data_IF_914386611336
#
_entry.id   IF_914386611336
#
_cell.length_a   1.000
_cell.length_b   1.000
_cell.length_c   1.000
_cell.angle_alpha   90.00
_cell.angle_beta   90.00
_cell.angle_gamma   90.00
#
_symmetry.space_group_name_H-M   'P 1'
#
loop_
_entity.id
_entity.type
_entity.pdbx_description
1 polymer ?
#
# COMPACT_ATOMS: atom_id res chain seq x y z
N UNK A 1 21.21 -4.93 -10.29
CA UNK A 1 20.26 -4.08 -10.61
C UNK A 1 20.60 -2.98 -9.64
N UNK A 2 21.04 -1.95 -10.07
CA UNK A 2 20.71 -1.04 -8.18
C UNK A 2 19.93 -0.27 -7.81
N UNK A 3 18.96 -0.95 -6.56
CA UNK A 3 17.94 0.13 -6.08
C UNK A 3 18.33 1.45 -5.30
N UNK A 4 18.09 2.75 -5.65
CA UNK A 4 17.76 3.28 -5.07
C UNK A 4 17.48 3.72 -3.82
N UNK A 5 17.57 4.11 -2.52
CA UNK A 5 16.29 3.94 -1.86
C UNK A 5 16.15 6.17 -1.98
N UNK A 6 16.32 6.77 -2.85
CA UNK A 6 16.26 8.15 -2.83
C UNK A 6 14.97 7.87 -3.75
N UNK A 7 13.83 9.00 -4.01
CA UNK A 7 13.02 9.23 -4.62
C UNK A 7 13.17 9.86 -5.62
N UNK A 8 13.14 9.97 -7.07
CA UNK A 8 13.46 10.95 -8.21
C UNK A 8 12.58 11.89 -7.52
N UNK A 9 12.96 13.00 -8.25
CA UNK A 9 12.15 14.45 -8.17
C UNK A 9 10.80 14.51 -8.52
N UNK A 10 10.06 14.78 -7.89
CA UNK A 10 8.77 15.03 -8.62
C UNK A 10 8.51 15.67 -10.09
N UNK A 11 7.51 15.25 -11.26
CA UNK A 11 7.71 16.32 -11.84
C UNK A 11 7.17 17.62 -12.41
N UNK A 12 6.35 17.76 -11.25
CA UNK A 12 5.62 19.08 -10.95
C UNK A 12 5.21 19.03 -9.69
N UNK A 13 3.98 20.35 -9.65
CA UNK A 13 3.78 20.59 -7.79
C UNK A 13 3.11 19.28 -7.77
N UNK A 14 3.30 19.00 -5.89
CA UNK A 14 2.43 17.91 -5.82
C UNK A 14 1.26 18.59 -5.34
N UNK A 15 0.41 17.01 -5.74
CA UNK A 15 -1.25 17.61 -5.59
C UNK A 15 -1.69 16.81 -4.90
N UNK A 16 -1.10 15.48 -4.49
CA UNK A 16 -1.77 14.89 -2.75
C UNK A 16 0.01 14.82 -1.91
N UNK A 17 -0.41 15.65 -0.65
CA UNK A 17 0.92 15.29 0.10
C UNK A 17 0.25 14.35 1.61
N UNK A 18 0.72 13.49 1.94
CA UNK A 18 0.44 12.66 3.08
C UNK A 18 1.52 12.08 3.79
N UNK A 19 1.52 11.83 5.36
CA UNK A 19 2.04 10.86 6.03
C UNK A 19 1.79 9.91 6.32
N UNK A 20 2.79 8.93 6.25
CA UNK A 20 2.66 7.52 6.67
C UNK A 20 3.33 6.93 7.77
N UNK A 21 3.07 6.71 8.72
CA UNK A 21 3.67 5.94 10.08
C UNK A 21 3.21 4.66 10.50
N UNK A 22 4.29 4.41 10.77
CA UNK A 22 3.81 2.45 11.36
C UNK A 22 3.48 1.60 10.72
N UNK A 23 4.03 1.80 9.35
CA UNK A 23 4.41 1.16 8.60
C UNK A 23 4.73 -0.24 8.80
N UNK A 24 4.43 -1.30 8.37
CA UNK A 24 4.43 -2.77 8.60
C UNK A 24 4.72 -3.44 7.28
N UNK A 25 5.75 -3.98 6.62
CA UNK A 25 5.96 -4.67 5.52
C UNK A 25 5.90 -6.11 5.24
N UNK A 26 4.77 -6.44 4.99
CA UNK A 26 5.03 -8.42 4.83
C UNK A 26 5.08 -8.41 3.10
N UNK A 27 6.01 -9.36 2.60
CA UNK A 27 5.93 -9.97 1.89
C UNK A 27 6.44 -11.28 1.47
N UNK A 28 5.48 -11.87 0.53
CA UNK A 28 5.93 -13.68 0.10
C UNK A 28 5.97 -13.12 -1.24
N UNK A 29 7.16 -14.82 -1.80
CA UNK A 29 7.48 -14.74 -3.27
C UNK A 29 6.21 -15.63 -3.50
N UNK A 30 5.69 -15.47 -5.07
CA UNK A 30 5.05 -15.97 -5.73
C UNK A 30 5.53 -15.95 -7.01
N UNK A 31 5.03 -16.84 -8.02
CA UNK A 31 5.78 -17.27 -9.25
C UNK A 31 5.06 -16.00 -10.01
N UNK A 32 5.84 -15.34 -10.68
CA UNK A 32 5.79 -14.29 -11.70
C UNK A 32 4.69 -14.57 -12.56
N UNK A 33 4.17 -15.53 -13.00
CA UNK A 33 3.32 -16.11 -14.15
C UNK A 33 2.06 -16.11 -13.32
N UNK A 34 2.24 -15.97 -12.11
CA UNK A 34 0.14 -16.32 -11.69
C UNK A 34 0.17 -14.58 -11.36
N UNK A 35 1.04 -13.80 -11.30
CA UNK A 35 0.97 -12.16 -11.46
C UNK A 35 0.59 -11.27 -12.84
N UNK A 36 1.14 -12.01 -13.67
CA UNK A 36 0.68 -11.52 -14.96
C UNK A 36 -0.73 -11.25 -15.07
N UNK A 37 -1.77 -11.94 -15.04
CA UNK A 37 -3.07 -11.50 -15.15
C UNK A 37 -3.87 -10.23 -14.15
N UNK A 38 -3.08 -10.30 -13.42
CA UNK A 38 -3.64 -9.44 -12.12
C UNK A 38 -3.14 -7.56 -13.06
N UNK A 39 -1.90 -7.66 -13.66
CA UNK A 39 -1.32 -6.27 -14.20
C UNK A 39 -2.44 -5.43 -14.98
N UNK A 40 -2.08 -4.43 -15.19
CA UNK A 40 -2.48 -3.37 -16.42
C UNK A 40 -1.78 -4.07 -17.79
N UNK A 41 -2.64 -3.74 -18.55
CA UNK A 41 -2.08 -3.99 -20.06
C UNK A 41 -0.86 -2.94 -20.15
N UNK A 42 0.52 -3.49 -20.74
CA UNK A 42 1.42 -3.12 -20.74
C UNK A 42 2.43 -3.12 -19.43
N UNK A 43 2.12 -3.20 -18.50
CA UNK A 43 3.08 -3.92 -17.35
C UNK A 43 3.14 -5.61 -16.95
N UNK A 44 4.37 -5.49 -17.24
CA UNK A 44 4.89 -7.18 -16.64
C UNK A 44 5.11 -7.47 -15.39
N UNK A 45 4.92 -8.34 -14.80
CA UNK A 45 5.84 -8.77 -13.10
C UNK A 45 7.00 -8.27 -13.43
N UNK A 46 7.00 -7.23 -12.00
CA UNK A 46 8.77 -7.10 -11.93
C UNK A 46 9.30 -8.23 -10.70
N UNK A 47 10.22 -8.90 -11.27
CA UNK A 47 10.87 -9.94 -10.62
C UNK A 47 12.33 -9.44 -10.12
N UNK A 48 12.55 -10.13 -8.74
CA UNK A 48 13.52 -10.23 -7.74
C UNK A 48 13.94 -11.57 -7.52
N UNK A 49 15.22 -11.97 -7.53
CA UNK A 49 15.79 -13.14 -7.75
C UNK A 49 14.56 -14.63 -8.47
N UNK A 50 14.32 -14.51 -9.49
CA UNK A 50 13.58 -15.57 -10.01
C UNK A 50 11.71 -14.81 -9.86
N UNK A 51 11.68 -14.54 -8.38
CA UNK A 51 10.05 -14.49 -7.94
C UNK A 51 9.71 -13.03 -8.07
N UNK A 52 8.22 -12.85 -8.61
CA UNK A 52 7.33 -12.02 -8.35
C UNK A 52 7.00 -11.99 -6.70
N UNK A 53 6.72 -10.98 -6.04
CA UNK A 53 6.13 -10.23 -5.23
C UNK A 53 4.61 -10.00 -4.43
N UNK A 54 3.97 -10.54 -3.73
CA UNK A 54 3.01 -9.68 -3.11
C UNK A 54 3.28 -9.31 -1.75
N UNK A 55 2.48 -7.73 -1.80
CA UNK A 55 3.11 -7.10 -0.26
C UNK A 55 1.53 -6.80 0.32
N UNK A 56 1.98 -6.84 1.52
CA UNK A 56 0.48 -6.36 2.62
C UNK A 56 1.41 -5.52 3.18
N UNK A 57 0.81 -4.52 3.55
CA UNK A 57 1.50 -3.14 3.69
C UNK A 57 0.31 -2.03 4.90
N UNK A 58 0.21 -2.91 5.84
CA UNK A 58 -0.44 -1.62 7.21
C UNK A 58 -0.10 -0.67 7.39
N UNK A 59 -0.61 0.56 7.87
CA UNK A 59 0.04 1.70 8.41
C UNK A 59 -1.07 2.90 8.41
N UNK A 60 -0.48 3.74 9.27
CA UNK A 60 -1.13 5.32 9.21
C UNK A 60 -1.28 5.62 8.64
N UNK A 61 -2.07 6.59 7.87
CA UNK A 61 -2.07 7.65 7.07
C UNK A 61 -2.22 8.77 8.13
N UNK A 62 -1.77 9.78 8.37
CA UNK A 62 -2.25 11.00 8.15
C UNK A 62 -1.83 12.45 7.50
N UNK A 63 -2.10 13.47 8.31
CA UNK A 63 -1.76 15.11 7.33
C UNK A 63 -1.71 15.04 5.44
N UNK A 64 -3.25 13.94 5.40
CA UNK A 64 -3.69 14.03 3.87
C UNK A 64 -4.02 15.39 3.47
N UNK A 65 -3.43 15.78 2.35
CA UNK A 65 -3.56 17.36 1.86
C UNK A 65 -4.00 16.66 0.01
N UNK A 66 -4.88 18.13 -0.36
CA UNK A 66 -5.46 17.28 -1.86
C UNK A 66 -5.54 19.00 -2.33
N UNK A 67 -4.47 18.68 -3.42
CA UNK A 67 -4.76 20.52 -4.26
C UNK A 67 -3.84 21.01 -2.99
N UNK A 68 -3.42 22.47 -3.55
CA UNK A 68 -2.41 23.16 -2.39
C UNK A 68 -3.37 23.81 -1.19
N UNK A 69 -4.12 23.01 -0.74
CA UNK A 69 -5.65 23.26 0.40
C UNK A 69 -4.50 23.03 1.28
N UNK A 70 -4.76 23.64 2.68
CA UNK A 70 -4.79 23.29 4.04
C UNK A 70 -5.36 21.73 4.35
N UNK A 71 -4.98 20.93 5.59
CA UNK A 71 -5.07 19.70 5.92
C UNK A 71 -6.84 19.63 6.23
N UNK A 72 -7.79 18.79 5.18
CA UNK A 72 -8.90 19.20 5.36
C UNK A 72 -9.39 18.40 6.67
N UNK A 73 -10.00 19.41 7.84
CA UNK A 73 -10.40 18.90 9.09
C UNK A 73 -11.72 17.50 8.73
N UNK A 74 -11.85 16.33 9.10
CA UNK A 74 -12.29 15.34 9.10
C UNK A 74 -12.15 14.10 8.30
N UNK A 75 -10.76 14.41 7.11
CA UNK A 75 -9.74 13.24 6.96
C UNK A 75 -9.03 12.63 7.86
N UNK A 76 -8.75 13.55 8.99
CA UNK A 76 -8.68 12.96 9.93
C UNK A 76 -6.71 11.90 10.19
N UNK A 77 -6.74 11.18 10.79
CA UNK A 77 -5.62 10.05 10.86
C UNK A 77 -6.30 8.96 10.88
N UNK A 78 -5.74 7.46 9.81
CA UNK A 78 -6.51 6.73 9.54
C UNK A 78 -5.59 5.39 9.81
N UNK A 79 -5.72 4.24 9.71
CA UNK A 79 -5.51 3.07 9.25
C UNK A 79 -6.15 2.46 7.54
N UNK A 80 -4.81 2.02 7.17
CA UNK A 80 -5.00 1.49 5.23
C UNK A 80 -4.25 0.39 5.53
N UNK A 81 -4.62 -0.71 4.91
CA UNK A 81 -4.29 -1.45 4.42
C UNK A 81 -3.84 -2.09 3.34
N UNK A 82 -2.51 -2.32 2.57
CA UNK A 82 -2.61 -2.39 0.81
C UNK A 82 -1.83 -3.66 0.53
N UNK A 83 -2.89 -4.47 0.21
CA UNK A 83 -2.42 -5.65 -1.03
C UNK A 83 -1.84 -5.20 -2.13
N UNK A 84 -0.72 -5.28 -2.25
CA UNK A 84 0.20 -4.85 -3.33
C UNK A 84 1.14 -5.79 -4.84
N UNK A 85 1.41 -5.77 -5.45
CA UNK A 85 2.20 -6.20 -6.56
C UNK A 85 2.90 -5.46 -7.10
N UNK A 86 3.93 -5.71 -7.98
CA UNK A 86 4.92 -4.67 -8.58
C UNK A 86 5.19 -5.50 -9.89
N UNK A 87 4.87 -3.96 -10.50
CA UNK A 87 5.16 -4.02 -12.02
C UNK A 87 6.40 -3.08 -12.88
N UNK A 88 6.91 -3.37 -13.73
CA UNK A 88 7.63 -3.01 -14.70
C UNK A 88 6.64 -3.08 -16.07
N UNK A 89 6.83 -1.23 -16.24
CA UNK A 89 6.56 -0.79 -17.75
C UNK A 89 6.93 -1.12 -18.93
N UNK A 90 7.03 -0.81 -20.44
CA UNK A 90 7.46 -0.95 -21.39
C UNK A 90 8.77 0.08 -21.53
N UNK A 91 8.25 0.84 -20.73
CA UNK A 91 9.21 2.03 -20.47
C UNK A 91 10.22 1.92 -19.58
N UNK A 92 10.50 0.77 -18.86
CA UNK A 92 11.00 0.50 -17.54
C UNK A 92 10.69 0.90 -16.44
N UNK A 93 9.84 1.78 -16.27
CA UNK A 93 9.37 2.61 -15.23
C UNK A 93 8.83 1.40 -14.22
N UNK A 94 8.84 1.35 -13.05
CA UNK A 94 8.69 0.48 -11.84
C UNK A 94 7.78 1.02 -11.19
N UNK A 95 7.03 0.37 -10.51
CA UNK A 95 5.95 0.65 -9.51
C UNK A 95 5.42 -0.44 -8.72
N UNK A 96 4.85 0.31 -7.94
CA UNK A 96 3.32 -0.70 -7.15
C UNK A 96 2.21 -1.13 -8.01
N UNK A 97 1.52 -2.03 -8.50
CA UNK A 97 0.42 -2.43 -8.67
C UNK A 97 -0.46 -2.46 -7.40
N UNK A 98 -1.84 -1.79 -7.15
CA UNK A 98 -2.70 -2.28 -5.92
C UNK A 98 -3.57 -3.33 -6.42
N UNK A 99 -3.58 -4.12 -5.91
CA UNK A 99 -4.57 -5.52 -5.65
C UNK A 99 -5.92 -5.36 -4.97
N UNK A 100 -5.51 -4.48 -3.87
CA UNK A 100 -6.60 -3.87 -2.77
C UNK A 100 -6.22 -3.10 -2.19
N UNK A 101 -6.77 -1.77 -2.00
CA UNK A 101 -6.56 -0.84 -0.54
C UNK A 101 -7.83 -0.74 0.49
N UNK A 102 -7.40 -1.31 1.45
CA UNK A 102 -8.29 -1.05 2.61
C UNK A 102 -8.67 -0.20 3.22
N UNK A 103 -9.21 1.29 3.53
CA UNK A 103 -9.33 1.94 4.58
C UNK A 103 -10.31 2.12 5.01
N UNK A 104 -10.31 2.89 6.17
CA UNK A 104 -11.32 3.16 7.51
C UNK A 104 -12.06 4.27 6.79
N UNK A 105 -11.71 5.09 6.25
CA UNK A 105 -13.20 5.97 6.13
C UNK A 105 -13.76 6.15 4.42
N UNK A 106 -14.68 5.94 4.28
CA UNK A 106 -15.69 5.93 2.95
C UNK A 106 -15.38 7.25 2.03
N UNK A 107 -15.09 8.25 2.50
CA UNK A 107 -14.63 9.72 1.54
C UNK A 107 -13.42 9.18 0.93
N UNK A 108 -11.97 9.43 1.11
CA UNK A 108 -11.39 9.24 0.06
C UNK A 108 -11.24 7.85 -0.43
N UNK A 109 -11.58 6.66 0.06
CA UNK A 109 -12.35 5.57 -0.43
C UNK A 109 -12.86 5.98 -1.95
N UNK A 110 -13.89 6.60 -2.13
CA UNK A 110 -14.77 7.09 -3.00
C UNK A 110 -14.32 8.17 -3.86
N UNK A 111 -13.47 9.18 -3.38
CA UNK A 111 -12.75 9.88 -3.82
C UNK A 111 -11.68 9.30 -4.95
N UNK A 112 -11.04 8.24 -4.40
CA UNK A 112 -9.76 7.53 -5.13
C UNK A 112 -10.52 6.74 -5.96
N UNK A 113 -11.35 5.89 -5.92
CA UNK A 113 -12.12 4.96 -6.70
C UNK A 113 -12.41 5.80 -7.95
N UNK A 114 -13.30 7.07 -7.61
CA UNK A 114 -14.09 7.83 -8.65
C UNK A 114 -12.80 8.62 -9.76
N UNK A 115 -11.34 9.22 -8.60
CA UNK A 115 -10.57 9.92 -9.69
C UNK A 115 -9.66 9.26 -10.69
N UNK A 116 -9.03 8.29 -9.36
CA UNK A 116 -8.07 7.45 -10.04
C UNK A 116 -8.04 5.21 -10.17
N UNK A 117 -9.32 5.45 -10.50
CA UNK A 117 -9.58 3.91 -10.55
C UNK A 117 -9.16 2.88 -9.72
N UNK A 118 -8.86 3.23 -8.39
CA UNK A 118 -7.85 2.38 -7.58
C UNK A 118 -8.99 1.69 -7.00
N UNK A 119 -8.70 0.42 -6.82
CA UNK A 119 -9.68 -0.69 -6.08
C UNK A 119 -9.84 -0.30 -4.70
N UNK A 120 -10.14 0.83 -4.24
CA UNK A 120 -10.45 0.67 -2.43
C UNK A 120 -11.95 -0.04 -1.99
N UNK A 121 -11.59 -0.45 -1.05
CA UNK A 121 -12.76 -0.79 -0.41
C UNK A 121 -12.50 -0.83 0.92
N UNK A 122 -14.03 -0.60 1.44
CA UNK A 122 -14.57 -0.32 2.90
C UNK A 122 -14.12 -1.24 3.76
N UNK A 123 -13.01 -0.74 5.11
CA UNK A 123 -13.10 -2.70 6.04
C UNK A 123 -12.67 -0.98 7.50
N UNK A 124 -13.38 -2.33 8.35
CA UNK A 124 -13.06 -1.51 9.84
C UNK A 124 -11.79 -1.96 9.98
N UNK A 125 -10.68 -1.01 10.30
CA UNK A 125 -9.24 -1.48 10.47
C UNK A 125 -9.02 -0.90 12.03
N UNK A 126 -8.37 -1.45 12.66
CA UNK A 126 -7.74 -0.93 14.02
C UNK A 126 -6.04 -0.99 14.52
N UNK A 127 -5.47 -0.40 15.45
CA UNK A 127 -4.27 -0.70 15.24
C UNK A 127 -4.09 -0.54 16.65
N UNK A 128 -3.77 -1.27 17.41
CA UNK A 128 -3.12 -1.22 18.92
C UNK A 128 -1.85 -1.56 19.02
N UNK A 129 -0.88 -0.81 20.10
CA UNK A 129 0.13 -1.37 20.53
C UNK A 129 -0.13 -2.43 22.05
N UNK A 130 0.79 -3.64 22.15
CA UNK A 130 0.28 -4.37 23.20
C UNK A 130 1.05 -3.78 24.66
N UNK A 131 0.02 -3.93 25.71
CA UNK A 131 0.22 -3.28 26.90
C UNK A 131 1.00 -3.62 27.67
N UNK A 132 1.74 -5.12 27.52
CA UNK A 132 2.78 -5.71 27.81
C UNK A 132 3.96 -5.67 27.07
N UNK A 133 4.22 -5.16 25.86
CA UNK A 133 4.89 -4.74 25.32
C UNK A 133 4.77 -4.02 24.12
N UNK A 134 5.21 -2.62 24.55
CA UNK A 134 5.38 -1.34 23.64
C UNK A 134 6.14 -1.60 21.92
N UNK A 135 6.89 -2.77 21.78
CA UNK A 135 7.53 -2.97 20.45
C UNK A 135 6.50 -3.88 19.70
N UNK A 136 5.26 -4.14 20.35
CA UNK A 136 4.62 -5.48 19.78
C UNK A 136 3.31 -4.35 19.23
N UNK A 137 2.89 -4.36 17.88
CA UNK A 137 2.06 -3.55 16.60
C UNK A 137 0.99 -4.56 16.78
N UNK A 138 0.15 -4.48 16.78
CA UNK A 138 -1.13 -5.23 16.40
C UNK A 138 -2.33 -4.33 15.04
N UNK A 139 -2.24 -4.74 14.09
CA UNK A 139 -3.58 -4.01 13.06
C UNK A 139 -4.54 -5.30 13.00
N UNK A 140 -5.67 -4.59 13.17
CA UNK A 140 -6.84 -6.01 12.47
C UNK A 140 -7.83 -5.01 11.75
N UNK A 141 -7.93 -6.29 10.48
CA UNK A 141 -8.74 -5.56 9.55
C UNK A 141 -9.92 -6.46 9.41
N UNK A 142 -11.24 -5.99 8.88
CA UNK A 142 -12.61 -6.87 8.74
C UNK A 142 -13.65 -5.50 7.20
N UNK A 143 -13.13 -6.85 6.14
CA UNK A 143 -13.89 -5.85 5.53
C UNK A 143 -15.15 -5.51 5.19
N UNK A 144 -15.85 -4.50 5.17
CA UNK A 144 -17.20 -4.19 5.01
C UNK A 144 -17.71 -4.72 4.24
N UNK A 145 -18.82 -5.72 4.01
CA UNK A 145 -19.96 -6.00 2.44
C UNK A 145 -21.02 -4.84 2.45
N UNK A 146 -20.86 -4.28 1.64
CA UNK A 146 -22.27 -3.60 1.07
C UNK A 146 -23.85 -4.03 1.08
N UNK A 147 -23.63 -5.33 0.53
CA UNK A 147 -25.07 -6.32 0.78
C UNK A 147 -25.48 -7.19 1.83
N UNK A 148 -25.21 -7.11 2.98
CA UNK A 148 -26.05 -7.62 4.39
C UNK A 148 -25.15 -8.85 4.25
N UNK A 149 -24.43 -9.85 3.57
CA UNK A 149 -24.08 -11.40 3.66
C UNK A 149 -22.87 -11.43 4.40
N UNK A 150 -22.80 -12.37 5.07
CA UNK A 150 -21.43 -12.89 6.20
C UNK A 150 -20.22 -11.92 6.05
N UNK A 151 -19.49 -12.13 7.40
CA UNK A 151 -18.37 -11.29 7.36
C UNK A 151 -17.59 -11.21 6.24
N UNK A 152 -17.47 -10.43 5.74
CA UNK A 152 -15.67 -10.24 4.65
C UNK A 152 -14.48 -10.79 4.99
N UNK A 153 -13.24 -10.97 4.09
CA UNK A 153 -12.14 -11.70 4.50
C UNK A 153 -11.55 -10.34 5.39
N UNK A 154 -10.90 -10.69 6.72
CA UNK A 154 -10.33 -10.36 7.56
C UNK A 154 -8.64 -10.61 7.79
N UNK A 155 -8.30 -9.26 8.06
CA UNK A 155 -6.34 -9.60 8.22
C UNK A 155 -6.58 -9.25 9.90
N UNK A 156 -5.36 -10.35 10.39
CA UNK A 156 -5.07 -10.12 11.84
C UNK A 156 -3.27 -10.32 11.67
N UNK A 157 -2.17 -9.20 11.99
CA UNK A 157 -1.53 -9.57 11.95
C UNK A 157 -0.73 -8.84 13.43
N UNK A 158 0.25 -9.20 14.11
CA UNK A 158 0.89 -8.81 15.09
C UNK A 158 2.32 -8.94 14.88
N UNK A 159 3.16 -7.96 15.01
CA UNK A 159 4.68 -7.71 14.76
C UNK A 159 5.59 -6.99 15.60
N UNK A 160 6.57 -7.86 16.08
CA UNK A 160 7.13 -7.20 17.30
C UNK A 160 8.49 -6.21 16.95
N UNK A 161 8.29 -5.27 16.84
CA UNK A 161 9.40 -4.58 16.05
C UNK A 161 10.54 -4.46 16.93
N UNK A 162 11.78 -4.53 16.24
CA UNK A 162 13.32 -4.94 16.72
C UNK A 162 13.66 -3.44 16.48
N UNK A 163 15.27 -3.56 16.83
CA UNK A 163 16.17 -2.66 16.34
C UNK A 163 17.11 -2.72 15.18
N UNK A 164 17.02 -4.02 14.62
CA UNK A 164 17.65 -3.92 13.22
C UNK A 164 17.38 -3.27 12.24
N UNK A 165 18.35 -2.60 11.60
CA UNK A 165 18.19 -1.55 10.06
C UNK A 165 18.39 -2.90 9.38
N UNK A 166 17.48 -2.79 8.59
CA UNK A 166 17.68 -3.33 6.99
C UNK A 166 17.57 -2.96 6.15
N UNK A 167 19.16 -2.90 5.08
CA UNK A 167 19.10 -2.18 3.97
C UNK A 167 19.79 -2.89 3.07
N UNK A 168 19.34 -3.74 2.16
CA UNK A 168 19.05 -4.65 1.49
C UNK A 168 18.95 -4.90 0.39
N UNK A 169 19.63 -5.31 -1.33
CA UNK A 169 19.10 -5.17 -2.43
C UNK A 169 17.14 -5.92 -2.16
N UNK A 170 17.05 -6.53 -1.82
CA UNK A 170 15.60 -7.02 -1.43
C UNK A 170 14.75 -5.83 -0.81
N UNK A 171 15.11 -5.40 0.31
CA UNK A 171 14.29 -4.45 1.01
C UNK A 171 14.56 -3.23 0.23
N UNK A 172 15.40 -2.51 -0.03
CA UNK A 172 15.42 -1.41 -1.41
C UNK A 172 14.47 -1.98 -2.65
N UNK A 173 14.55 -3.32 -3.38
CA UNK A 173 13.72 -3.48 -4.50
C UNK A 173 12.18 -3.58 -4.05
N UNK A 174 11.51 -4.00 -2.82
CA UNK A 174 10.04 -4.49 -2.33
C UNK A 174 9.84 -2.83 -1.68
N UNK A 175 10.70 -1.47 -1.37
CA UNK A 175 9.88 -0.55 -0.98
C UNK A 175 10.77 0.89 -1.69
N UNK A 176 11.03 1.02 -1.98
CA UNK A 176 11.81 1.94 -2.71
C UNK A 176 11.31 2.58 -4.09
N UNK A 177 9.36 2.42 -4.28
CA UNK A 177 8.65 2.27 -4.94
C UNK A 177 7.88 3.64 -5.08
N UNK A 178 8.60 4.77 -6.74
CA UNK A 178 7.83 6.05 -6.44
C UNK A 178 6.94 6.24 -7.32
N UNK A 179 6.32 5.14 -7.57
CA UNK A 179 4.78 5.60 -8.79
C UNK A 179 4.24 3.77 -8.65
N UNK A 180 3.02 4.11 -9.37
CA UNK A 180 1.86 2.82 -9.01
C UNK A 180 1.44 3.06 -10.74
N UNK A 181 1.07 1.59 -11.11
CA UNK A 181 0.82 1.12 -12.37
C UNK A 181 -1.10 0.92 -12.35
N UNK A 182 -1.68 1.54 -13.04
CA UNK A 182 -3.26 1.44 -12.85
C UNK A 182 -3.99 1.34 -14.13
N UNK A 183 -5.30 0.76 -14.45
CA UNK A 183 -5.71 0.76 -15.68
C UNK A 183 -6.21 1.77 -16.11
N UNK A 184 -6.89 3.06 -15.07
CA UNK A 184 -7.73 3.92 -15.41
C UNK A 184 -7.03 5.53 -15.46
N UNK A 185 -5.89 5.23 -15.83
CA UNK A 185 -5.49 6.62 -16.41
C UNK A 185 -4.22 6.46 -16.91
#
# INVERSE_FOLDING_TARGET
MTFSHDAPPLPGRAVIAQRWSRAIFLHWRVDAARLAPLLPPGVRPDVFDGSGWIGLVPFVLSKFQFLPAPPVPFLGTFNEINVRTYGIDDEGRRGVVFLTLEAEHLIPVLTANALFGLPYRWASIGHRFDSMDAATVEYRSRRRRVDGAARGPGTRLRVRVGDEVVDDELSRFLTARWGFHERHL
#
